data_IF_423619941545
#
_entry.id   IF_423619941545
#
_cell.length_a   1.000
_cell.length_b   1.000
_cell.length_c   1.000
_cell.angle_alpha   90.00
_cell.angle_beta   90.00
_cell.angle_gamma   90.00
#
_symmetry.space_group_name_H-M   'P 1'
#
loop_
_entity.id
_entity.type
_entity.pdbx_description
1 polymer ?
#
# COMPACT_ATOMS: atom_id res chain seq x y z
N UNK A 1 -5.16 36.35 -34.63
CA UNK A 1 -6.03 35.68 -34.21
C UNK A 1 -5.41 34.33 -33.00
N UNK A 2 -5.97 34.69 -32.24
CA UNK A 2 -6.05 33.35 -30.83
C UNK A 2 -5.40 31.70 -31.49
N UNK A 3 -4.47 31.64 -30.56
CA UNK A 3 -4.27 30.67 -30.21
C UNK A 3 -4.91 30.12 -28.50
N UNK A 4 -5.50 28.84 -28.90
CA UNK A 4 -6.08 28.38 -27.48
C UNK A 4 -5.18 26.88 -27.64
N UNK A 5 -4.19 26.98 -26.58
CA UNK A 5 -4.39 25.87 -25.33
C UNK A 5 -4.95 24.60 -25.31
N UNK A 6 -4.82 23.57 -25.41
CA UNK A 6 -4.27 23.06 -24.16
C UNK A 6 -3.09 21.62 -24.29
N UNK A 7 -2.21 21.50 -23.57
CA UNK A 7 -1.22 20.33 -23.24
C UNK A 7 -1.65 19.46 -22.14
N UNK A 8 -1.30 18.32 -22.19
CA UNK A 8 -1.96 16.96 -22.66
C UNK A 8 -2.33 16.29 -21.65
N UNK A 9 -3.28 15.48 -21.12
CA UNK A 9 -3.50 15.09 -20.21
C UNK A 9 -2.86 14.27 -19.80
N UNK A 10 -2.62 15.17 -18.59
CA UNK A 10 -1.71 14.67 -17.42
C UNK A 10 -2.19 13.02 -16.90
N UNK A 11 -2.03 11.81 -17.35
CA UNK A 11 -2.37 10.43 -16.35
C UNK A 11 -1.96 11.22 -15.13
N UNK A 12 -2.41 10.88 -13.87
CA UNK A 12 -1.84 10.90 -12.81
C UNK A 12 -1.03 9.90 -12.54
N UNK A 13 0.25 10.15 -12.86
CA UNK A 13 1.46 9.60 -12.56
C UNK A 13 0.90 7.97 -11.75
N UNK A 14 0.72 7.07 -12.16
CA UNK A 14 1.05 5.71 -11.17
C UNK A 14 2.25 5.41 -10.68
N UNK A 15 3.80 6.03 -11.26
CA UNK A 15 5.18 5.93 -10.82
C UNK A 15 5.54 6.20 -9.37
N UNK A 16 4.21 5.71 -8.58
CA UNK A 16 4.94 5.59 -7.57
C UNK A 16 5.63 4.30 -6.87
N UNK A 17 6.21 3.50 -7.88
CA UNK A 17 6.69 2.21 -7.92
C UNK A 17 7.97 2.41 -7.97
N UNK A 18 8.47 3.49 -7.58
CA UNK A 18 10.22 3.82 -7.41
C UNK A 18 10.43 4.49 -6.17
N UNK A 19 9.65 4.58 -5.20
CA UNK A 19 10.14 4.84 -3.73
C UNK A 19 10.58 3.31 -3.30
N UNK A 20 11.86 3.38 -2.89
CA UNK A 20 12.44 1.98 -2.58
C UNK A 20 11.94 2.00 -1.34
N UNK A 21 11.24 0.97 -0.39
CA UNK A 21 11.32 0.59 0.83
C UNK A 21 12.77 0.67 1.78
N UNK A 22 12.83 1.89 2.42
CA UNK A 22 13.79 2.40 2.85
C UNK A 22 14.40 1.24 3.85
N UNK A 23 15.33 0.26 3.76
CA UNK A 23 15.81 -0.71 4.57
C UNK A 23 15.94 -0.30 5.99
N UNK A 24 15.31 -0.76 7.11
CA UNK A 24 16.09 -0.79 8.25
C UNK A 24 17.42 -1.24 8.39
N UNK A 25 18.03 -0.52 9.23
CA UNK A 25 19.48 -0.05 9.47
C UNK A 25 19.81 -1.75 10.04
N UNK A 26 20.63 -1.79 9.07
CA UNK A 26 21.10 -3.63 9.40
C UNK A 26 21.32 -4.50 10.74
N UNK A 27 22.03 -3.29 11.36
CA UNK A 27 22.25 -3.07 12.79
C UNK A 27 21.30 -2.11 14.30
N UNK A 28 20.12 -2.40 13.45
CA UNK A 28 18.84 -1.34 14.29
C UNK A 28 18.50 -2.76 15.30
N UNK A 29 19.29 -3.03 16.20
CA UNK A 29 18.08 -3.54 17.35
C UNK A 29 16.74 -2.77 17.51
N UNK A 30 15.91 -2.91 17.18
CA UNK A 30 14.69 -2.88 17.26
C UNK A 30 13.93 -3.53 18.93
N UNK A 31 14.21 -2.46 19.82
CA UNK A 31 13.61 -3.08 20.90
C UNK A 31 12.09 -2.12 21.13
N UNK A 32 11.89 -3.05 21.66
CA UNK A 32 10.07 -3.15 21.69
C UNK A 32 9.43 -3.49 23.08
N UNK A 33 8.39 -2.94 23.82
CA UNK A 33 7.85 -3.35 25.06
C UNK A 33 7.05 -4.34 24.23
N UNK A 34 6.44 -5.11 25.04
CA UNK A 34 5.72 -6.11 24.65
C UNK A 34 4.04 -5.50 24.25
N UNK A 35 3.46 -4.35 24.70
CA UNK A 35 2.68 -3.55 24.44
C UNK A 35 2.81 -3.61 23.34
N UNK A 36 3.59 -2.92 22.78
CA UNK A 36 4.34 -2.33 21.20
C UNK A 36 3.94 -3.12 20.22
N UNK A 37 4.80 -4.56 20.18
CA UNK A 37 4.73 -5.10 19.91
C UNK A 37 2.72 -6.39 19.35
N UNK A 38 2.52 -6.39 20.49
CA UNK A 38 0.97 -6.77 20.65
C UNK A 38 0.18 -5.75 19.27
N UNK A 39 0.33 -4.39 19.75
CA UNK A 39 -0.44 -3.34 18.32
C UNK A 39 -0.09 -3.25 17.72
N UNK A 40 1.25 -3.66 17.14
CA UNK A 40 2.05 -4.26 15.75
C UNK A 40 1.34 -5.48 14.91
N UNK A 41 1.07 -6.31 15.64
CA UNK A 41 0.53 -7.76 15.50
C UNK A 41 -0.57 -7.51 15.26
N UNK A 42 -1.70 -7.12 15.86
CA UNK A 42 -2.85 -7.11 15.70
C UNK A 42 -2.88 -5.72 14.60
N UNK A 43 -2.28 -5.10 14.32
CA UNK A 43 -2.46 -4.33 12.95
C UNK A 43 -2.19 -4.91 12.01
N UNK A 44 -0.95 -5.50 11.74
CA UNK A 44 -0.45 -6.71 10.83
C UNK A 44 -1.84 -7.40 10.32
N UNK A 45 -2.58 -8.30 11.92
CA UNK A 45 -3.28 -9.18 11.40
C UNK A 45 -4.86 -8.72 10.90
N UNK A 46 -5.23 -7.21 10.83
CA UNK A 46 -5.96 -6.62 10.69
C UNK A 46 -5.93 -6.06 8.82
N UNK A 47 -4.69 -5.96 8.94
CA UNK A 47 -4.49 -5.97 7.56
C UNK A 47 -4.41 -6.81 6.34
N UNK A 48 -3.78 -7.94 7.04
CA UNK A 48 -3.82 -9.36 6.22
C UNK A 48 -5.06 -9.69 6.03
N UNK A 49 -6.14 -10.51 7.38
CA UNK A 49 -7.53 -10.80 7.63
C UNK A 49 -8.57 -10.04 6.84
N UNK A 50 -8.37 -8.63 6.65
CA UNK A 50 -9.84 -7.94 7.05
C UNK A 50 -9.55 -6.90 5.93
N UNK A 51 -8.65 -6.08 5.71
CA UNK A 51 -8.73 -4.93 4.91
C UNK A 51 -7.83 -5.23 3.32
N UNK A 52 -6.91 -6.67 3.41
CA UNK A 52 -6.63 -7.11 1.66
C UNK A 52 -7.74 -7.42 0.88
N UNK A 53 -8.36 -8.26 1.78
CA UNK A 53 -9.20 -9.42 1.05
C UNK A 53 -10.10 -8.32 0.58
N UNK A 54 -11.01 -7.27 1.33
CA UNK A 54 -11.66 -6.43 1.07
C UNK A 54 -11.69 -5.64 -0.46
N UNK A 55 -10.27 -5.21 -0.42
CA UNK A 55 -9.63 -4.31 -1.23
C UNK A 55 -9.87 -5.45 -2.62
N UNK A 56 -9.47 -6.35 -2.06
CA UNK A 56 -9.06 -7.58 -3.61
C UNK A 56 -10.36 -7.62 -4.12
N UNK A 57 -11.20 -8.38 -3.58
CA UNK A 57 -12.45 -8.33 -3.53
C UNK A 57 -13.16 -7.48 -4.67
N UNK A 58 -13.14 -5.41 -4.02
CA UNK A 58 -13.38 -4.76 -5.19
C UNK A 58 -12.81 -4.31 -6.36
N UNK A 59 -11.26 -4.64 -6.22
CA UNK A 59 -10.74 -4.50 -7.33
C UNK A 59 -11.05 -5.45 -8.51
N UNK A 60 -11.24 -6.99 -8.02
CA UNK A 60 -11.76 -7.97 -8.73
C UNK A 60 -13.07 -7.54 -9.38
N UNK A 61 -14.28 -7.13 -9.00
CA UNK A 61 -15.43 -6.96 -9.63
C UNK A 61 -15.06 -5.62 -10.28
N UNK A 62 -14.51 -4.27 -10.07
CA UNK A 62 -14.38 -3.43 -10.92
C UNK A 62 -13.63 -3.57 -11.94
N UNK A 63 -12.85 -4.65 -12.24
CA UNK A 63 -11.72 -5.51 -13.09
C UNK A 63 -12.75 -6.19 -14.27
N UNK A 64 -13.75 -6.44 -13.56
CA UNK A 64 -15.01 -7.24 -14.38
C UNK A 64 -16.00 -6.26 -15.09
N UNK A 65 -16.08 -5.03 -14.64
CA UNK A 65 -17.35 -4.12 -14.97
C UNK A 65 -16.85 -3.12 -16.08
N UNK A 66 -15.62 -3.11 -16.98
CA UNK A 66 -15.62 -2.34 -18.48
C UNK A 66 -14.00 -2.20 -18.12
N UNK A 67 -13.19 -1.27 -18.73
CA UNK A 67 -12.16 -0.87 -19.12
C UNK A 67 -11.38 -0.63 -18.29
N UNK A 68 -10.35 -1.23 -17.37
CA UNK A 68 -9.81 -1.02 -16.52
C UNK A 68 -8.94 0.42 -16.34
N UNK A 69 -8.61 1.12 -17.58
CA UNK A 69 -8.08 2.19 -17.46
C UNK A 69 -8.80 3.32 -17.44
N UNK A 70 -10.73 3.04 -17.59
CA UNK A 70 -11.44 4.45 -17.44
C UNK A 70 -11.77 4.05 -16.21
N UNK A 71 -12.23 2.93 -15.13
CA UNK A 71 -12.76 2.40 -14.43
C UNK A 71 -12.11 2.96 -13.06
N UNK A 72 -12.47 3.80 -12.16
CA UNK A 72 -11.91 5.00 -10.66
C UNK A 72 -11.76 4.05 -10.13
N UNK A 73 -13.12 2.42 -9.95
CA UNK A 73 -12.78 1.85 -8.48
C UNK A 73 -11.75 0.72 -8.83
N UNK A 74 -11.53 0.46 -9.92
CA UNK A 74 -9.90 -0.21 -10.21
C UNK A 74 -8.88 0.68 -10.11
N UNK A 75 -8.65 1.68 -10.34
CA UNK A 75 -7.36 2.36 -10.53
C UNK A 75 -7.35 2.75 -9.15
N UNK A 76 -8.46 3.62 -8.01
CA UNK A 76 -8.15 3.58 -6.79
C UNK A 76 -8.12 2.52 -5.86
N UNK A 77 -8.70 1.49 -6.35
CA UNK A 77 -8.50 0.03 -5.75
C UNK A 77 -7.25 -0.53 -5.30
N UNK A 78 -6.59 0.08 -6.58
CA UNK A 78 -4.95 -0.91 -7.25
C UNK A 78 -4.20 0.34 -6.10
N UNK A 79 -4.42 1.27 -6.13
CA UNK A 79 -3.36 2.38 -5.29
C UNK A 79 -3.57 1.68 -3.97
N UNK A 80 -4.70 1.59 -3.61
CA UNK A 80 -5.04 1.47 -2.08
C UNK A 80 -4.59 -0.12 -1.54
N UNK A 81 -4.54 -1.30 -2.70
CA UNK A 81 -3.85 -2.38 -2.53
C UNK A 81 -2.49 -2.52 -2.10
N UNK A 82 -1.67 -1.59 -3.02
CA UNK A 82 -0.04 -1.36 -3.01
C UNK A 82 0.04 -0.76 -1.57
N UNK A 83 -0.72 -0.32 -1.21
CA UNK A 83 -0.82 0.87 0.50
C UNK A 83 -0.65 -0.34 1.25
N UNK A 84 -1.78 -1.00 1.46
CA UNK A 84 -2.03 -1.96 2.04
C UNK A 84 -0.77 -3.08 1.99
N UNK A 85 -0.06 -3.65 0.94
CA UNK A 85 1.09 -4.48 0.60
C UNK A 85 2.00 -3.69 0.82
N UNK A 86 2.94 -2.35 1.30
CA UNK A 86 3.61 -1.39 1.31
C UNK A 86 3.58 -1.96 3.20
N UNK A 87 2.59 -1.39 3.45
CA UNK A 87 2.35 -1.43 5.59
C UNK A 87 2.92 -2.81 6.15
N UNK A 88 1.87 -4.23 4.87
CA UNK A 88 2.23 -5.02 5.61
C UNK A 88 3.68 -5.35 5.40
N UNK A 89 4.28 -5.31 4.94
CA UNK A 89 5.99 -5.62 4.43
C UNK A 89 6.67 -4.94 5.04
N UNK A 90 6.19 -3.28 6.21
CA UNK A 90 7.11 -2.70 6.24
C UNK A 90 7.10 -3.79 8.07
N UNK A 91 5.44 -3.64 8.24
CA UNK A 91 5.03 -4.45 9.84
C UNK A 91 5.93 -5.78 9.65
N UNK A 92 5.80 -6.68 9.01
CA UNK A 92 6.77 -7.87 9.05
C UNK A 92 7.99 -7.70 8.95
N UNK A 93 8.89 -6.63 8.51
CA UNK A 93 10.38 -6.69 8.58
C UNK A 93 10.76 -6.06 10.18
N UNK A 94 9.49 -5.15 11.03
CA UNK A 94 10.14 -5.01 11.89
C UNK A 94 9.76 -5.75 12.84
N UNK A 95 8.61 -6.43 12.98
CA UNK A 95 8.14 -7.81 14.03
C UNK A 95 9.77 -8.45 13.82
N UNK A 96 9.95 -8.94 12.52
CA UNK A 96 11.03 -10.04 12.55
C UNK A 96 12.51 -9.80 13.44
N UNK A 97 12.42 -8.09 13.40
CA UNK A 97 13.93 -7.80 13.69
C UNK A 97 13.24 -7.22 15.06
N UNK A 98 12.11 -7.36 16.07
CA UNK A 98 11.66 -7.01 16.89
C UNK A 98 12.41 -7.89 18.22
N UNK A 99 13.15 -6.99 19.15
CA UNK A 99 13.63 -7.68 20.74
C UNK A 99 12.72 -7.41 21.63
N UNK A 100 11.74 -8.15 22.37
CA UNK A 100 10.55 -7.63 23.24
C UNK A 100 11.23 -7.95 24.32
N UNK A 101 11.24 -6.69 25.26
CA UNK A 101 11.85 -6.41 26.24
C UNK A 101 10.76 -5.91 27.85
#
# INVERSE_FOLDING_TARGET
MTKPMTQPSSKPDLADDDIPDQPLPKDARLYLTKGGFYRLEAELAGLVKVDRPKVVETVSWAAGNGDRSENGDYIYGKKRLREIDRRIRFLTKRLENANVV
#
